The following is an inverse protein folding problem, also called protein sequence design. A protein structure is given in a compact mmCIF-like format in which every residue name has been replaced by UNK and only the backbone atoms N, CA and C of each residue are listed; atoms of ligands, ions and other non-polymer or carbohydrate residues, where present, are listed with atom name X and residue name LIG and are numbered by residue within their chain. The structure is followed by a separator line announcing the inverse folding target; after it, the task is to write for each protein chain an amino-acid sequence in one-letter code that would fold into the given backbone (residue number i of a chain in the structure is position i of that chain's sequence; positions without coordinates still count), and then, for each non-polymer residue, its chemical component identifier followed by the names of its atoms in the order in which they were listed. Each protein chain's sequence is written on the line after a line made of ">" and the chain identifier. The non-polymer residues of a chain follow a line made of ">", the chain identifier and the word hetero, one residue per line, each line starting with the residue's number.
data_IF_333432819446
#
_entry.id   IF_333432819446
#
_cell.length_a   1.000
_cell.length_b   1.000
_cell.length_c   1.000
_cell.angle_alpha   90.00
_cell.angle_beta   90.00
_cell.angle_gamma   90.00
#
_symmetry.space_group_name_H-M   'P 1'
#
loop_
_entity.id
_entity.type
_entity.pdbx_description
1 polymer ?
#
# COMPACT_ATOMS: atom_id res chain seq x y z
N UNK A 1 30.06 -38.58 -73.12
CA UNK A 1 29.28 -37.94 -71.57
C UNK A 1 29.19 -36.64 -72.17
N UNK A 2 27.31 -36.34 -72.45
CA UNK A 2 26.58 -35.60 -72.74
C UNK A 2 26.71 -33.59 -71.93
N UNK A 3 27.44 -32.97 -71.97
CA UNK A 3 27.31 -31.83 -71.00
C UNK A 3 25.91 -30.76 -71.69
N UNK A 4 25.13 -31.52 -70.52
CA UNK A 4 23.96 -30.40 -70.61
C UNK A 4 23.77 -29.31 -70.22
N UNK A 5 23.83 -28.34 -71.31
CA UNK A 5 23.69 -27.06 -71.05
C UNK A 5 22.60 -26.17 -70.23
N UNK A 6 22.60 -26.08 -69.17
CA UNK A 6 21.52 -25.49 -68.07
C UNK A 6 21.40 -23.82 -69.23
N UNK A 7 20.62 -24.00 -69.69
CA UNK A 7 20.12 -22.38 -69.80
C UNK A 7 19.15 -21.57 -68.31
N UNK A 8 20.50 -21.08 -68.00
CA UNK A 8 19.76 -20.23 -66.52
C UNK A 8 19.05 -19.02 -67.51
N UNK A 9 17.61 -18.98 -67.32
CA UNK A 9 16.83 -17.87 -67.31
C UNK A 9 16.89 -17.06 -66.43
N UNK A 10 17.27 -15.63 -66.78
CA UNK A 10 17.63 -14.75 -65.92
C UNK A 10 16.32 -13.87 -65.28
N UNK A 11 15.94 -13.74 -64.61
CA UNK A 11 14.89 -13.19 -63.80
C UNK A 11 14.87 -11.67 -64.57
N UNK A 12 13.73 -11.23 -64.69
CA UNK A 12 13.65 -9.58 -65.49
C UNK A 12 14.10 -8.70 -64.51
N UNK A 13 14.28 -7.13 -64.43
CA UNK A 13 14.21 -6.30 -63.45
C UNK A 13 13.13 -6.26 -63.25
N UNK A 14 11.93 -6.57 -63.67
CA UNK A 14 10.80 -5.90 -63.05
C UNK A 14 10.24 -7.53 -62.62
N UNK A 15 10.38 -8.27 -62.32
CA UNK A 15 10.49 -9.38 -61.44
C UNK A 15 10.83 -9.15 -60.12
N UNK A 16 12.06 -8.92 -60.03
CA UNK A 16 12.95 -8.57 -58.92
C UNK A 16 12.25 -7.26 -58.15
N UNK A 17 11.48 -6.22 -58.99
CA UNK A 17 10.97 -5.27 -58.49
C UNK A 17 9.72 -5.29 -57.90
N UNK A 18 9.11 -6.12 -58.86
CA UNK A 18 7.79 -6.14 -58.07
C UNK A 18 8.00 -7.46 -57.19
N UNK A 19 8.59 -8.36 -56.94
CA UNK A 19 9.09 -9.44 -55.75
C UNK A 19 9.57 -8.78 -54.74
N UNK A 20 10.04 -7.25 -54.29
CA UNK A 20 10.50 -6.43 -53.29
C UNK A 20 9.46 -6.01 -52.97
N UNK A 21 8.71 -5.12 -54.10
CA UNK A 21 7.47 -4.23 -53.21
C UNK A 21 6.38 -5.40 -52.57
N UNK A 22 6.18 -6.43 -53.32
CA UNK A 22 5.54 -7.35 -52.28
C UNK A 22 5.75 -7.93 -51.27
N UNK A 23 7.22 -8.56 -50.95
CA UNK A 23 7.82 -8.56 -49.40
C UNK A 23 7.67 -7.51 -48.36
N UNK A 24 8.00 -6.16 -49.26
CA UNK A 24 7.83 -4.97 -48.35
C UNK A 24 6.45 -5.02 -47.68
N UNK A 25 5.60 -4.99 -48.43
CA UNK A 25 4.25 -5.17 -48.00
C UNK A 25 3.61 -5.89 -46.92
N UNK A 26 4.03 -6.88 -47.51
CA UNK A 26 4.01 -8.21 -46.26
C UNK A 26 4.56 -8.19 -44.96
N UNK A 27 5.82 -7.69 -44.80
CA UNK A 27 6.73 -7.83 -44.02
C UNK A 27 6.04 -6.65 -43.09
N UNK A 28 5.54 -5.07 -43.93
CA UNK A 28 5.23 -4.41 -42.63
C UNK A 28 3.87 -4.60 -42.40
N UNK A 29 2.87 -5.52 -42.79
CA UNK A 29 1.51 -6.22 -42.51
C UNK A 29 2.14 -7.09 -41.41
N UNK A 30 2.93 -7.80 -41.69
CA UNK A 30 3.13 -8.75 -40.22
C UNK A 30 4.11 -8.40 -39.08
N UNK A 31 5.06 -6.80 -39.37
CA UNK A 31 5.56 -6.48 -37.86
C UNK A 31 4.38 -5.77 -37.54
N UNK A 32 3.16 -5.21 -37.56
CA UNK A 32 2.05 -4.41 -37.28
C UNK A 32 1.72 -5.40 -36.38
N UNK A 33 0.88 -6.82 -36.87
CA UNK A 33 0.05 -7.99 -36.08
C UNK A 33 1.11 -8.84 -35.24
N UNK A 34 2.49 -8.78 -35.40
CA UNK A 34 3.53 -9.16 -34.30
C UNK A 34 3.38 -8.42 -33.19
N UNK A 35 3.72 -7.14 -33.53
CA UNK A 35 3.66 -5.93 -32.27
C UNK A 35 2.44 -6.26 -31.59
N UNK A 36 0.95 -6.32 -32.17
CA UNK A 36 0.37 -6.36 -30.95
C UNK A 36 -0.42 -7.75 -30.52
N UNK A 37 0.04 -8.92 -30.91
CA UNK A 37 0.48 -10.14 -30.47
C UNK A 37 1.62 -9.88 -28.81
N UNK A 38 2.41 -9.12 -29.37
CA UNK A 38 3.71 -9.38 -28.40
C UNK A 38 2.66 -8.40 -27.10
N UNK A 39 2.43 -7.07 -27.38
CA UNK A 39 1.76 -6.04 -25.92
C UNK A 39 0.82 -7.41 -25.85
N UNK A 40 -0.48 -7.56 -26.59
CA UNK A 40 -0.62 -8.52 -25.89
C UNK A 40 -0.87 -9.73 -25.17
N UNK A 41 0.02 -10.57 -25.31
CA UNK A 41 1.14 -11.55 -24.48
C UNK A 41 1.80 -10.23 -23.22
N UNK A 42 2.26 -9.90 -23.12
CA UNK A 42 2.60 -9.12 -22.03
C UNK A 42 1.24 -9.02 -21.40
N UNK A 43 0.44 -8.24 -21.23
CA UNK A 43 -0.63 -7.94 -21.09
C UNK A 43 -1.06 -9.04 -20.23
N UNK A 44 -1.39 -9.93 -20.71
CA UNK A 44 -2.43 -10.87 -20.42
C UNK A 44 -1.08 -12.23 -19.29
N UNK A 45 0.26 -11.79 -19.65
CA UNK A 45 1.25 -12.25 -18.57
C UNK A 45 1.31 -11.64 -17.28
N UNK A 46 1.14 -10.10 -17.46
CA UNK A 46 1.27 -8.93 -16.00
C UNK A 46 -0.08 -9.24 -15.67
N UNK A 47 -1.04 -9.63 -16.27
CA UNK A 47 -2.72 -10.00 -15.36
C UNK A 47 -1.92 -11.43 -14.24
N UNK A 48 -1.28 -11.89 -14.86
CA UNK A 48 -1.53 -13.57 -14.21
C UNK A 48 -0.68 -13.11 -13.20
N UNK A 49 0.76 -12.50 -13.14
CA UNK A 49 1.74 -12.31 -12.32
C UNK A 49 0.65 -11.59 -11.41
N UNK A 50 0.35 -10.41 -11.16
CA UNK A 50 0.02 -9.72 -10.21
C UNK A 50 -1.09 -10.45 -9.74
N UNK A 51 -2.44 -10.88 -9.93
CA UNK A 51 -3.02 -12.07 -9.41
C UNK A 51 -2.47 -13.26 -8.47
N UNK A 52 -1.41 -13.66 -9.16
CA UNK A 52 -0.89 -14.87 -8.00
C UNK A 52 -0.16 -13.82 -7.00
N UNK A 53 0.90 -12.88 -7.17
CA UNK A 53 1.61 -12.08 -6.37
C UNK A 53 0.83 -11.74 -5.34
N UNK A 54 -0.82 -10.89 -5.64
CA UNK A 54 -2.18 -10.57 -4.76
C UNK A 54 -2.59 -11.82 -3.92
N UNK A 55 -2.74 -13.29 -4.27
CA UNK A 55 -3.25 -14.08 -3.77
C UNK A 55 -2.18 -14.50 -2.64
N UNK A 56 -0.85 -14.18 -2.97
CA UNK A 56 0.43 -14.72 -2.38
C UNK A 56 0.45 -13.96 -1.20
N UNK A 57 0.32 -12.83 -1.49
CA UNK A 57 0.22 -11.04 -0.13
C UNK A 57 -0.96 -11.84 0.87
N UNK A 58 -2.29 -11.35 0.06
CA UNK A 58 -3.25 -11.83 0.69
C UNK A 58 -3.40 -12.65 2.20
N UNK A 59 -2.80 -13.86 1.46
CA UNK A 59 -3.04 -15.17 2.61
C UNK A 59 -1.90 -14.74 3.58
N UNK A 60 -0.70 -13.80 3.12
CA UNK A 60 0.44 -14.07 4.15
C UNK A 60 -0.33 -12.61 5.10
N UNK A 61 -0.92 -11.53 4.63
CA UNK A 61 -1.92 -10.96 4.93
C UNK A 61 -3.00 -11.22 6.13
N UNK A 62 -3.71 -12.52 6.00
CA UNK A 62 -4.49 -12.97 6.65
C UNK A 62 -3.89 -14.08 7.96
N UNK A 63 -3.13 -14.59 7.28
CA UNK A 63 -1.94 -15.21 8.52
C UNK A 63 -1.70 -14.05 9.63
N UNK A 64 -0.90 -13.01 9.23
CA UNK A 64 -0.40 -12.23 10.31
C UNK A 64 -1.57 -11.36 10.57
N UNK A 65 -2.47 -11.15 10.41
CA UNK A 65 -3.59 -10.34 10.66
C UNK A 65 -4.03 -11.15 11.96
N UNK A 66 -4.00 -12.56 11.78
CA UNK A 66 -4.51 -13.57 12.66
C UNK A 66 -3.95 -13.59 14.06
N UNK A 67 -2.34 -13.49 13.81
CA UNK A 67 -1.38 -13.56 14.87
C UNK A 67 -1.58 -12.91 16.22
N UNK A 68 -1.11 -13.54 17.40
CA UNK A 68 -1.23 -12.70 17.79
C UNK A 68 0.09 -11.71 18.96
N UNK A 69 0.04 -10.27 18.94
CA UNK A 69 0.75 -9.95 19.12
C UNK A 69 0.97 -9.42 20.74
N UNK A 70 2.73 -9.41 20.92
CA UNK A 70 3.00 -9.34 22.52
C UNK A 70 2.52 -7.96 22.62
N UNK A 71 1.58 -7.79 23.58
CA UNK A 71 1.72 -6.27 24.62
C UNK A 71 2.66 -5.81 25.20
N UNK A 72 3.30 -4.87 24.92
CA UNK A 72 4.41 -4.08 26.74
C UNK A 72 3.42 -4.04 27.19
N UNK A 73 3.36 -4.50 28.98
CA UNK A 73 2.99 -4.06 30.11
C UNK A 73 2.09 -4.94 30.66
N UNK A 74 1.26 -4.75 31.43
CA UNK A 74 0.29 -5.33 32.37
C UNK A 74 -1.20 -3.70 32.20
N UNK A 75 -1.66 -4.13 31.04
CA UNK A 75 -3.23 -3.34 31.14
C UNK A 75 -4.19 -3.90 31.89
N UNK A 76 -5.09 -3.06 32.81
CA UNK A 76 -5.93 -3.87 33.72
C UNK A 76 -7.10 -3.24 32.86
N UNK A 77 -7.71 -2.63 32.39
CA UNK A 77 -8.85 -2.19 31.60
C UNK A 77 -8.94 -2.89 30.78
N UNK A 78 -10.22 -3.53 30.32
CA UNK A 78 -10.42 -4.38 28.96
C UNK A 78 -10.23 -3.32 27.67
N UNK A 79 -10.73 -2.15 27.81
CA UNK A 79 -11.42 -1.03 26.61
C UNK A 79 -9.47 -0.62 26.52
N UNK A 80 -9.41 -0.23 26.96
CA UNK A 80 -7.39 0.12 26.93
C UNK A 80 -6.42 -1.17 26.54
N UNK A 81 -6.98 -2.23 26.83
CA UNK A 81 -6.20 -3.25 26.59
C UNK A 81 -6.90 -3.80 25.02
N UNK A 82 -8.12 -3.71 24.67
CA UNK A 82 -8.59 -3.92 23.28
C UNK A 82 -7.91 -2.96 22.67
N UNK A 83 -7.94 -1.72 22.97
CA UNK A 83 -7.47 -0.68 21.62
C UNK A 83 -5.55 -0.86 21.80
N UNK A 84 -4.96 -1.12 22.91
CA UNK A 84 -3.78 -1.31 22.99
C UNK A 84 -3.32 -2.49 21.28
N UNK A 85 -3.90 -3.63 21.47
CA UNK A 85 -4.10 -4.89 20.81
C UNK A 85 -4.31 -4.19 19.32
N UNK A 86 -5.25 -3.37 19.02
CA UNK A 86 -5.20 -2.75 17.83
C UNK A 86 -4.17 -2.07 17.28
N UNK A 87 -3.59 -1.42 18.11
CA UNK A 87 -2.55 -0.41 17.81
C UNK A 87 -1.46 -0.98 17.69
N UNK A 88 -0.81 -1.93 18.24
CA UNK A 88 0.26 -3.03 18.60
C UNK A 88 0.03 -3.95 17.23
N UNK A 89 -1.39 -4.65 17.05
CA UNK A 89 -1.63 -5.36 15.92
C UNK A 89 -1.10 -4.47 14.31
N UNK A 90 -1.88 -3.21 14.49
CA UNK A 90 -1.27 -2.21 12.66
C UNK A 90 -0.01 -1.86 12.80
N UNK A 91 0.96 -2.05 14.18
CA UNK A 91 1.97 -1.87 13.96
C UNK A 91 2.53 -3.06 13.49
N UNK A 92 2.26 -3.96 14.22
CA UNK A 92 2.79 -5.51 13.50
C UNK A 92 2.98 -5.66 12.16
N UNK A 93 1.61 -5.39 11.80
CA UNK A 93 1.29 -5.31 9.93
C UNK A 93 2.27 -4.49 9.45
N UNK A 94 2.23 -3.27 10.03
CA UNK A 94 3.67 -2.11 9.49
C UNK A 94 5.01 -3.15 9.20
N UNK A 95 5.29 -4.00 10.30
CA UNK A 95 6.97 -4.05 10.60
C UNK A 95 6.84 -5.45 9.80
N UNK A 96 6.35 -6.49 9.34
CA UNK A 96 5.55 -7.21 8.95
C UNK A 96 5.71 -7.36 6.80
N UNK A 97 4.69 -6.24 6.90
CA UNK A 97 4.77 -6.17 5.70
C UNK A 97 4.67 -4.63 5.04
N UNK A 98 6.13 -4.06 5.32
CA UNK A 98 7.15 -2.63 5.03
C UNK A 98 6.14 -1.99 3.64
N UNK A 99 5.63 -0.53 3.59
CA UNK A 99 5.68 -0.15 2.45
C UNK A 99 6.83 0.71 2.19
N UNK A 100 7.61 0.92 2.77
CA UNK A 100 8.99 1.96 2.71
C UNK A 100 10.03 1.77 3.59
N UNK A 101 10.99 2.19 3.32
CA UNK A 101 12.28 1.72 4.05
C UNK A 101 12.08 2.64 5.37
N UNK A 102 11.21 3.49 6.06
CA UNK A 102 11.04 3.87 7.07
C UNK A 102 10.51 2.76 7.95
N UNK A 103 9.27 2.09 7.27
CA UNK A 103 8.53 1.07 8.55
C UNK A 103 9.95 0.32 8.95
N UNK A 104 10.73 0.35 8.17
CA UNK A 104 11.89 -0.86 8.92
C UNK A 104 13.28 -0.15 9.66
N UNK A 105 12.92 1.37 9.85
CA UNK A 105 14.18 1.69 10.42
C UNK A 105 13.95 2.04 12.27
N UNK A 106 13.18 0.87 12.49
CA UNK A 106 12.88 0.92 13.96
C UNK A 106 14.35 0.87 14.55
N UNK A 107 14.27 1.54 15.84
CA UNK A 107 15.44 1.53 17.30
C UNK A 107 16.50 1.83 16.84
N UNK A 108 16.91 2.26 15.49
CA UNK A 108 18.17 2.63 14.95
C UNK A 108 18.53 3.91 15.42
N UNK A 109 18.20 4.61 16.34
CA UNK A 109 18.39 5.95 16.86
C UNK A 109 18.63 7.18 16.09
N UNK A 110 18.37 6.87 14.71
CA UNK A 110 18.38 8.15 13.48
C UNK A 110 17.30 9.44 14.14
N UNK A 111 17.43 10.59 13.77
CA UNK A 111 16.66 11.63 14.18
C UNK A 111 15.57 11.52 12.94
N UNK A 112 14.27 11.65 13.52
CA UNK A 112 13.52 11.17 12.85
C UNK A 112 12.63 9.85 12.31
N UNK A 113 13.30 8.42 12.86
CA UNK A 113 13.63 7.04 12.99
C UNK A 113 12.05 7.72 14.53
N UNK A 114 11.28 6.62 14.22
CA UNK A 114 10.14 6.77 15.44
C UNK A 114 10.69 6.05 16.68
N UNK A 115 11.16 6.69 17.13
CA UNK A 115 11.77 5.92 18.32
C UNK A 115 10.45 5.26 19.42
N UNK A 116 10.20 4.00 19.03
CA UNK A 116 9.27 3.68 19.34
C UNK A 116 10.22 2.67 20.41
N UNK A 117 10.98 3.34 21.24
CA UNK A 117 11.11 2.67 23.05
C UNK A 117 9.60 2.17 22.74
N UNK A 118 9.67 0.46 23.55
CA UNK A 118 8.42 0.01 23.87
C UNK A 118 7.93 1.16 25.22
N UNK A 119 6.80 2.02 24.59
CA UNK A 119 6.00 2.99 25.26
C UNK A 119 5.30 2.43 26.22
N UNK A 120 5.58 2.01 28.04
CA UNK A 120 5.37 1.82 28.99
C UNK A 120 3.56 2.65 28.84
N UNK A 121 2.41 1.58 28.79
CA UNK A 121 0.96 2.59 28.79
C UNK A 121 0.71 2.66 30.21
N UNK A 122 1.14 3.34 30.72
CA UNK A 122 1.42 4.48 32.40
C UNK A 122 -0.36 4.20 32.64
N UNK A 123 -1.04 3.76 32.81
CA UNK A 123 -2.52 3.71 33.54
C UNK A 123 -1.54 3.86 34.78
N UNK A 124 -2.60 4.88 35.84
CA UNK A 124 -2.82 4.94 37.17
C UNK A 124 -2.38 3.69 38.04
N UNK A 125 -2.50 2.57 37.62
CA UNK A 125 -3.08 0.79 37.76
C UNK A 125 -1.75 0.52 37.44
N UNK A 126 -0.75 0.57 37.21
CA UNK A 126 0.72 -0.01 36.66
C UNK A 126 1.83 0.34 37.27
N UNK A 127 2.32 -0.15 38.34
CA UNK A 127 3.93 0.06 38.52
C UNK A 127 5.00 -0.45 37.56
N UNK A 128 5.97 0.21 37.48
CA UNK A 128 6.88 0.60 36.38
C UNK A 128 7.08 -0.83 36.16
N UNK A 129 7.46 -1.51 35.03
CA UNK A 129 8.42 -2.40 35.23
C UNK A 129 10.12 -2.81 35.75
N UNK A 130 9.88 -3.34 36.70
CA UNK A 130 11.07 -3.36 37.05
C UNK A 130 12.29 -3.86 36.74
N UNK A 131 12.36 -4.03 34.95
CA UNK A 131 13.40 -4.30 34.55
C UNK A 131 12.95 -4.34 32.95
N UNK A 132 14.35 -3.77 31.58
CA UNK A 132 13.69 -3.22 30.91
C UNK A 132 13.36 -5.04 29.69
N UNK A 133 12.32 -5.12 29.98
CA UNK A 133 11.60 -6.42 29.32
C UNK A 133 12.36 -6.95 28.03
N UNK A 134 12.97 -7.96 27.38
CA UNK A 134 13.46 -8.12 26.91
C UNK A 134 12.22 -8.15 25.51
N UNK A 135 12.56 -7.54 24.23
CA UNK A 135 11.75 -7.28 23.61
C UNK A 135 10.89 -8.69 23.13
N UNK A 136 9.47 -8.99 23.33
CA UNK A 136 9.57 -10.22 22.71
C UNK A 136 8.87 -10.61 21.56
N UNK A 137 9.52 -12.36 21.39
CA UNK A 137 9.74 -12.58 20.39
C UNK A 137 8.88 -12.33 19.00
N UNK A 138 7.75 -11.93 19.17
CA UNK A 138 6.90 -10.85 18.18
C UNK A 138 6.77 -9.30 18.24
N UNK A 139 7.74 -8.55 18.28
CA UNK A 139 7.95 -6.90 18.40
C UNK A 139 8.12 -6.78 16.64
N UNK A 140 7.55 -5.72 16.69
CA UNK A 140 7.87 -4.98 15.46
C UNK A 140 9.54 -4.86 15.06
N UNK A 141 10.45 -4.85 16.40
CA UNK A 141 11.66 -4.42 16.10
C UNK A 141 12.52 -5.36 15.39
N UNK A 142 12.47 -6.95 15.54
CA UNK A 142 12.53 -8.39 15.31
C UNK A 142 12.07 -8.44 13.99
N UNK A 143 11.15 -8.33 13.67
CA UNK A 143 10.40 -7.96 12.13
C UNK A 143 11.30 -6.91 11.67
N UNK A 144 11.59 -5.87 11.90
CA UNK A 144 12.11 -4.83 10.89
C UNK A 144 13.93 -5.27 11.00
N UNK A 145 14.19 -5.91 12.16
CA UNK A 145 15.90 -6.29 12.24
C UNK A 145 16.29 -7.22 10.90
N UNK A 146 15.16 -8.52 10.78
CA UNK A 146 15.28 -9.42 9.50
C UNK A 146 15.82 -8.72 8.16
N UNK A 147 14.55 -7.63 8.15
CA UNK A 147 14.50 -6.92 6.67
C UNK A 147 15.91 -6.33 6.38
N UNK A 148 16.47 -5.42 7.73
CA UNK A 148 17.81 -4.54 7.67
C UNK A 148 18.95 -5.08 7.48
N UNK A 149 19.05 -6.63 8.08
CA UNK A 149 20.05 -7.39 7.69
C UNK A 149 20.25 -7.82 6.56
N UNK A 150 18.86 -8.35 5.80
CA UNK A 150 18.82 -8.70 4.14
C UNK A 150 19.35 -7.21 3.43
N UNK A 151 18.99 -6.40 3.72
CA UNK A 151 19.43 -4.88 3.35
C UNK A 151 20.69 -4.85 3.22
N UNK A 152 21.21 -4.92 4.44
CA UNK A 152 22.73 -4.46 4.80
C UNK A 152 23.79 -5.68 3.55
N UNK A 153 23.11 -7.31 3.45
CA UNK A 153 23.66 -8.16 2.73
C UNK A 153 23.34 -7.96 1.16
N UNK A 154 22.21 -7.60 1.10
CA UNK A 154 22.06 -7.03 -0.86
C UNK A 154 22.83 -6.18 -0.87
N UNK A 155 23.29 -4.61 -0.08
CA UNK A 155 23.96 -4.05 -0.52
C UNK A 155 25.32 -4.07 -0.44
N UNK A 156 25.90 -5.44 0.27
CA UNK A 156 27.33 -5.43 0.70
C UNK A 156 27.75 -4.15 1.97
N UNK A 157 26.87 -4.24 2.59
CA UNK A 157 27.60 -3.05 3.65
C UNK A 157 27.24 -3.65 5.02
N UNK A 158 28.23 -2.84 6.01
CA UNK A 158 28.90 -3.26 7.51
C UNK A 158 27.21 -2.55 8.44
N UNK A 159 26.91 -1.50 7.83
CA UNK A 159 25.58 -0.84 8.52
C UNK A 159 24.67 -0.39 8.11
N UNK A 160 23.25 -0.34 9.24
CA UNK A 160 22.01 0.15 8.40
C UNK A 160 21.86 1.53 7.99
N UNK A 161 23.09 2.18 8.91
CA UNK A 161 22.94 3.35 8.20
C UNK A 161 23.60 3.57 6.72
N UNK A 162 24.78 3.72 6.74
CA UNK A 162 25.25 3.18 5.30
C UNK A 162 24.42 2.79 3.89
N UNK A 163 23.52 1.36 4.75
CA UNK A 163 22.35 0.92 3.69
C UNK A 163 21.31 1.88 3.24
N UNK A 164 20.98 2.66 4.18
CA UNK A 164 19.79 3.53 3.90
C UNK A 164 19.92 4.61 3.16
N UNK A 165 21.50 5.24 3.29
CA UNK A 165 21.85 6.08 2.29
C UNK A 165 21.96 5.66 1.23
N UNK A 166 22.47 4.46 0.91
CA UNK A 166 22.36 3.61 -0.57
C UNK A 166 21.18 3.80 -0.88
N UNK A 167 20.10 3.05 -0.31
CA UNK A 167 18.59 2.98 -0.50
C UNK A 167 18.26 3.90 -1.09
N UNK A 168 17.30 4.06 -2.30
CA UNK A 168 16.84 5.44 -2.74
C UNK A 168 15.15 5.63 -2.36
N UNK A 169 14.35 6.49 -2.42
CA UNK A 169 13.18 6.48 -2.18
C UNK A 169 12.63 6.09 -3.66
N UNK A 170 12.91 6.12 -4.69
CA UNK A 170 12.06 5.99 -6.08
C UNK A 170 11.14 5.15 -5.97
N UNK A 171 11.99 3.79 -5.75
CA UNK A 171 11.15 2.59 -6.01
C UNK A 171 10.85 1.79 -4.61
N UNK A 172 10.69 2.55 -3.60
CA UNK A 172 10.81 1.59 -2.31
C UNK A 172 10.15 0.96 -1.63
N UNK A 173 8.05 1.05 -3.05
CA UNK A 173 7.59 0.28 -2.63
C UNK A 173 7.97 -1.35 -3.29
N UNK A 174 8.41 -1.17 -3.87
CA UNK A 174 8.57 -2.35 -5.02
C UNK A 174 9.52 -3.06 -4.61
N UNK A 175 10.63 -2.16 -3.97
CA UNK A 175 12.34 -3.39 -3.31
C UNK A 175 11.37 -3.78 -1.76
N UNK A 176 10.41 -3.08 -0.98
CA UNK A 176 9.80 -3.30 0.11
C UNK A 176 9.07 -4.61 -0.20
N UNK A 177 8.19 -4.74 -1.26
CA UNK A 177 7.69 -6.14 -2.19
C UNK A 177 8.51 -7.29 -2.24
N UNK A 178 9.73 -6.87 -2.54
CA UNK A 178 10.91 -7.98 -2.98
C UNK A 178 11.51 -8.77 -1.52
N UNK A 179 11.53 -7.36 -0.68
CA UNK A 179 12.13 -8.07 0.90
C UNK A 179 11.13 -8.85 1.37
N UNK A 180 9.76 -8.23 1.18
CA UNK A 180 8.34 -9.12 1.82
C UNK A 180 8.23 -10.53 1.47
N UNK A 181 8.46 -11.33 -0.38
CA UNK A 181 8.71 -12.18 -1.11
C UNK A 181 9.96 -12.82 -0.38
N UNK A 182 11.39 -12.07 -0.59
CA UNK A 182 12.62 -12.75 0.00
C UNK A 182 12.37 -12.86 1.46
N UNK A 183 12.00 -12.85 2.08
CA UNK A 183 11.78 -12.92 3.98
C UNK A 183 10.74 -14.28 4.29
N UNK A 184 9.59 -14.21 3.23
CA UNK A 184 8.45 -15.18 3.67
C UNK A 184 8.70 -16.31 3.25
N UNK A 185 7.88 -17.45 3.77
CA UNK A 185 7.81 -18.67 3.24
C UNK A 185 5.68 -18.74 3.15
N UNK A 186 5.40 -19.32 2.35
CA UNK A 186 4.05 -19.93 1.73
C UNK A 186 4.37 -22.17 1.54
N UNK A 187 3.61 -22.23 2.46
CA UNK A 187 3.54 -24.07 1.97
C UNK A 187 5.10 -24.51 2.55
N UNK A 188 5.80 -23.79 3.35
CA UNK A 188 7.47 -24.33 3.54
C UNK A 188 7.85 -23.68 2.27
N UNK A 189 7.97 -23.40 1.51
CA UNK A 189 8.39 -22.60 -0.13
C UNK A 189 8.75 -21.29 -0.08
N UNK A 190 9.91 -20.92 -0.19
CA UNK A 190 9.95 -19.47 -0.25
C UNK A 190 9.14 -18.88 -0.98
N UNK A 191 8.44 -17.41 -1.01
CA UNK A 191 7.58 -16.86 -2.14
C UNK A 191 8.66 -16.05 -3.46
N UNK A 192 9.71 -15.99 -3.02
CA UNK A 192 10.57 -15.74 -4.67
C UNK A 192 10.74 -16.44 -5.37
N UNK A 193 10.19 -18.10 -4.84
CA UNK A 193 10.44 -18.82 -6.22
C UNK A 193 9.43 -19.15 -6.86
N UNK A 194 8.67 -17.96 -6.64
CA UNK A 194 7.49 -17.82 -7.71
C UNK A 194 7.82 -17.14 -8.57
N UNK A 195 8.48 -16.27 -8.59
CA UNK A 195 9.11 -14.80 -9.58
C UNK A 195 10.53 -16.19 -10.56
N UNK A 196 10.59 -15.14 -11.84
CA UNK A 196 11.35 -15.74 -12.29
C UNK A 196 12.52 -14.53 -12.27
N UNK A 197 13.51 -14.79 -12.87
CA UNK A 197 14.91 -14.29 -12.68
C UNK A 197 14.31 -12.84 -13.47
N UNK A 198 13.44 -12.95 -14.78
CA UNK A 198 13.33 -11.67 -15.48
C UNK A 198 12.15 -10.57 -14.58
N UNK A 199 11.58 -11.64 -13.37
CA UNK A 199 10.32 -10.75 -13.19
C UNK A 199 11.29 -9.68 -11.60
N UNK A 200 12.78 -9.59 -11.79
CA UNK A 200 13.31 -9.15 -10.15
C UNK A 200 14.55 -8.18 -11.00
N UNK A 201 14.44 -6.90 -11.08
CA UNK A 201 15.64 -6.04 -11.79
C UNK A 201 15.72 -5.04 -10.98
N UNK A 202 17.06 -4.18 -10.81
CA UNK A 202 17.23 -3.01 -10.21
C UNK A 202 17.53 -2.33 -11.33
N UNK A 203 16.19 -1.31 -11.16
CA UNK A 203 15.96 -0.35 -12.35
C UNK A 203 16.39 1.34 -11.76
N UNK A 204 16.63 1.08 -10.79
CA UNK A 204 17.00 2.61 -10.24
C UNK A 204 18.91 2.76 -9.82
N UNK A 205 19.47 1.59 -10.20
CA UNK A 205 20.72 1.40 -9.53
C UNK A 205 21.04 1.34 -8.45
N UNK A 206 20.86 1.12 -7.53
CA UNK A 206 20.92 1.86 -5.72
C UNK A 206 21.30 0.30 -5.10
N UNK A 207 21.22 -1.02 -6.13
CA UNK A 207 21.46 -2.04 -5.65
C UNK A 207 20.67 -2.74 -5.19
N UNK A 208 19.33 -2.50 -4.40
CA UNK A 208 18.67 -2.94 -4.46
C UNK A 208 17.44 -3.79 -5.54
N UNK A 209 16.99 -4.83 -5.49
CA UNK A 209 16.03 -5.35 -6.28
C UNK A 209 14.72 -4.97 -6.33
N UNK A 210 14.23 -4.57 -7.17
CA UNK A 210 12.39 -4.90 -7.30
C UNK A 210 11.61 -5.87 -7.95
N UNK A 211 10.80 -6.17 -7.75
CA UNK A 211 9.82 -7.00 -8.77
C UNK A 211 8.91 -6.20 -9.60
N UNK A 212 9.34 -6.38 -11.09
CA UNK A 212 9.12 -6.20 -12.11
C UNK A 212 8.13 -6.58 -13.22
N UNK A 213 7.01 -6.07 -13.69
CA UNK A 213 6.07 -6.54 -14.90
C UNK A 213 6.56 -6.78 -16.11
N UNK A 214 5.80 -7.38 -16.43
CA UNK A 214 6.35 -7.94 -17.61
C UNK A 214 6.79 -6.64 -19.12
N UNK A 215 6.77 -5.17 -18.76
CA UNK A 215 7.03 -4.12 -19.22
C UNK A 215 8.17 -3.84 -18.87
N UNK A 216 9.08 -4.28 -17.97
CA UNK A 216 9.86 -4.50 -17.20
C UNK A 216 9.48 -2.38 -15.84
N UNK A 217 8.84 -2.05 -15.94
CA UNK A 217 8.45 -1.24 -14.80
C UNK A 217 8.27 -1.83 -13.68
N UNK A 218 9.22 -1.57 -12.37
CA UNK A 218 8.63 -1.88 -10.79
C UNK A 218 7.26 -1.87 -10.49
N UNK A 219 6.73 -2.69 -9.73
CA UNK A 219 5.22 -3.04 -9.23
C UNK A 219 5.41 -2.06 -7.81
N UNK A 220 3.65 -1.36 -8.06
CA UNK A 220 3.70 -0.56 -7.22
C UNK A 220 2.97 -1.76 -5.44
N UNK A 221 3.69 -0.90 -4.74
CA UNK A 221 2.71 -2.22 -3.37
C UNK A 221 2.44 -1.16 -2.55
N UNK A 222 1.23 -1.48 -2.25
CA UNK A 222 0.60 -0.75 -1.16
C UNK A 222 -0.12 -1.95 0.00
N UNK A 223 0.43 -1.60 1.25
CA UNK A 223 -0.26 -2.06 2.39
C UNK A 223 -1.57 -1.62 2.78
N UNK A 224 -1.95 -0.73 2.20
CA UNK A 224 -3.15 0.39 3.01
C UNK A 224 -3.80 1.38 2.00
N UNK A 225 -4.58 0.41 0.64
CA UNK A 225 -4.47 2.16 -0.20
C UNK A 225 -6.20 2.28 0.12
N UNK A 226 -6.18 3.43 1.13
CA UNK A 226 -7.63 3.94 1.76
C UNK A 226 -7.81 4.43 0.56
N UNK A 227 -6.90 5.48 -0.08
CA UNK A 227 -7.62 6.56 -1.09
C UNK A 227 -8.14 5.82 -1.91
N UNK A 228 -7.86 5.05 -2.77
CA UNK A 228 -8.13 3.70 -3.78
C UNK A 228 -9.88 3.66 -4.03
N UNK A 229 -10.59 3.07 -2.11
CA UNK A 229 -11.73 2.93 -2.18
C UNK A 229 -12.77 4.24 -2.50
N UNK A 230 -12.05 5.15 -1.99
CA UNK A 230 -12.83 6.79 -1.39
C UNK A 230 -13.01 7.76 -2.57
N UNK A 231 -12.80 7.30 -4.42
CA UNK A 231 -12.83 8.05 -5.06
C UNK A 231 -14.12 7.30 -6.25
N UNK A 232 -15.44 7.95 -5.85
CA UNK A 232 -16.49 7.92 -6.64
C UNK A 232 -16.43 8.02 -8.00
N UNK A 233 -15.85 9.14 -8.26
CA UNK A 233 -15.83 9.32 -9.99
C UNK A 233 -14.66 9.67 -10.32
N UNK A 234 -13.68 9.58 -11.53
CA UNK A 234 -12.16 9.96 -12.35
C UNK A 234 -12.35 11.23 -12.32
N UNK A 235 -12.85 12.38 -11.91
CA UNK A 235 -12.40 13.42 -12.44
C UNK A 235 -11.00 13.71 -12.53
N UNK A 236 -10.78 14.79 -13.05
CA UNK A 236 -9.12 14.86 -13.59
C UNK A 236 -9.20 16.28 -12.41
N UNK A 237 -9.58 16.83 -12.26
CA UNK A 237 -9.92 18.22 -11.49
C UNK A 237 -10.43 18.04 -9.91
N UNK A 238 -9.41 17.90 -8.94
CA UNK A 238 -9.90 18.05 -7.44
C UNK A 238 -10.12 19.42 -7.26
N UNK A 239 -10.59 20.36 -7.89
CA UNK A 239 -11.31 21.39 -7.37
C UNK A 239 -12.41 21.07 -7.51
N UNK A 240 -13.23 20.43 -8.20
CA UNK A 240 -13.99 19.80 -8.45
C UNK A 240 -14.97 19.25 -7.44
N UNK A 241 -15.40 19.84 -6.23
CA UNK A 241 -15.96 19.37 -4.86
C UNK A 241 -17.29 17.80 -5.29
N UNK A 242 -17.63 17.96 -6.41
CA UNK A 242 -17.95 16.85 -6.97
C UNK A 242 -17.23 15.58 -6.92
N UNK A 243 -16.18 15.47 -7.05
CA UNK A 243 -15.29 14.24 -7.19
C UNK A 243 -15.16 13.75 -5.70
N UNK A 244 -15.73 14.29 -4.67
CA UNK A 244 -15.13 13.88 -3.33
C UNK A 244 -16.24 12.40 -3.21
N UNK A 245 -16.24 11.63 -2.55
CA UNK A 245 -17.22 10.99 -1.98
C UNK A 245 -18.17 11.60 -0.84
N UNK A 246 -19.55 11.13 -1.33
CA UNK A 246 -20.80 11.90 -0.73
C UNK A 246 -20.85 10.49 0.67
N UNK A 247 -21.62 10.96 1.52
CA UNK A 247 -21.96 9.69 2.77
C UNK A 247 -22.69 8.35 1.96
N UNK A 248 -23.51 8.88 1.08
CA UNK A 248 -24.02 7.65 0.72
C UNK A 248 -23.13 6.68 0.29
N UNK A 249 -21.96 6.63 -0.62
CA UNK A 249 -21.18 6.16 -1.18
C UNK A 249 -20.28 5.71 -0.07
N UNK A 250 -19.47 5.91 0.61
CA UNK A 250 -19.04 5.43 1.72
C UNK A 250 -19.41 4.57 2.72
N UNK A 251 -20.71 5.13 2.65
CA UNK A 251 -22.11 3.61 3.59
C UNK A 251 -21.93 2.84 2.69
N UNK A 252 -22.13 2.73 1.51
CA UNK A 252 -22.27 1.69 0.39
C UNK A 252 -20.80 0.72 0.23
N UNK A 253 -19.34 2.07 0.39
CA UNK A 253 -17.84 1.42 0.55
C UNK A 253 -17.80 0.20 2.01
N UNK A 254 -18.44 0.59 2.93
CA UNK A 254 -18.28 -0.04 4.59
C UNK A 254 -19.39 -0.96 4.28
N UNK A 255 -20.85 -0.67 3.81
CA UNK A 255 -21.84 -2.16 3.84
C UNK A 255 -20.71 -2.88 3.20
N UNK A 256 -20.44 -2.72 2.01
CA UNK A 256 -19.53 -3.59 0.96
C UNK A 256 -18.22 -4.25 0.89
N UNK A 257 -17.30 -4.00 2.43
CA UNK A 257 -16.26 -4.22 2.34
C UNK A 257 -16.06 -4.39 3.84
N UNK A 258 -17.21 -4.45 4.43
CA UNK A 258 -17.14 -4.70 6.05
C UNK A 258 -16.51 -3.57 6.95
N UNK A 259 -16.91 -3.65 8.23
CA UNK A 259 -15.80 -3.54 9.52
C UNK A 259 -14.05 -3.54 8.98
N UNK A 260 -13.55 -2.92 9.72
CA UNK A 260 -12.21 -3.26 9.79
C UNK A 260 -11.89 -4.64 10.65
N UNK A 261 -11.30 -5.48 9.54
CA UNK A 261 -11.22 -6.72 10.52
C UNK A 261 -9.82 -6.64 11.58
N UNK A 262 -9.05 -5.93 11.87
CA UNK A 262 -7.87 -5.63 13.05
C UNK A 262 -9.47 -5.04 14.25
N UNK A 263 -10.30 -4.81 13.76
CA UNK A 263 -10.62 -4.18 15.43
C UNK A 263 -12.05 -4.46 15.58
N UNK A 264 -11.71 -6.14 16.07
CA UNK A 264 -12.74 -6.75 16.07
C UNK A 264 -13.68 -6.64 17.41
N UNK A 265 -13.23 -5.23 18.21
CA UNK A 265 -13.95 -4.75 19.60
C UNK A 265 -14.21 -3.17 19.07
N UNK A 266 -14.72 -3.15 17.99
CA UNK A 266 -14.74 -1.70 17.18
C UNK A 266 -14.22 -0.36 18.48
N UNK A 267 -12.80 -0.67 19.07
CA UNK A 267 -12.02 0.13 19.70
C UNK A 267 -11.33 1.46 19.22
N UNK A 268 -11.02 1.45 17.82
CA UNK A 268 -10.39 2.98 16.89
C UNK A 268 -11.47 3.90 17.65
N UNK A 269 -10.82 4.87 17.99
CA UNK A 269 -11.44 6.24 18.55
C UNK A 269 -12.28 6.63 18.03
N UNK A 270 -12.36 6.27 16.62
CA UNK A 270 -13.38 7.07 16.05
C UNK A 270 -14.70 6.55 15.96
N UNK A 271 -14.67 5.49 16.07
CA UNK A 271 -16.18 4.61 17.15
C UNK A 271 -16.60 4.67 18.19
N UNK A 272 -15.85 6.14 18.83
CA UNK A 272 -16.32 6.58 20.52
C UNK A 272 -16.56 7.73 20.38
N UNK A 273 -16.30 8.52 19.23
CA UNK A 273 -16.92 9.74 19.09
C UNK A 273 -18.23 9.56 19.49
N UNK A 274 -18.86 10.53 21.00
CA UNK A 274 -20.16 10.31 21.26
C UNK A 274 -21.35 10.44 20.56
N UNK A 275 -21.15 10.53 19.12
CA UNK A 275 -22.23 10.54 18.12
C UNK A 275 -22.59 9.22 17.88
N UNK A 276 -23.86 8.40 18.82
CA UNK A 276 -24.33 6.91 18.50
C UNK A 276 -24.90 7.23 17.15
N UNK A 277 -24.43 6.88 15.78
CA UNK A 277 -24.71 6.76 14.22
C UNK A 277 -25.31 5.69 14.15
N UNK A 278 -26.83 5.39 14.12
CA UNK A 278 -28.03 4.29 14.19
C UNK A 278 -27.50 4.41 12.17
N UNK A 279 -26.80 3.22 11.64
CA UNK A 279 -26.37 3.27 10.38
C UNK A 279 -28.38 2.73 9.93
N UNK A 280 -29.07 2.33 10.97
CA UNK A 280 -30.32 1.89 10.21
C UNK A 280 -31.52 2.87 9.40
N UNK A 281 -31.04 4.18 10.08
CA UNK A 281 -31.95 5.87 9.66
C UNK A 281 -31.87 5.60 8.21
N UNK A 282 -32.77 4.95 7.57
CA UNK A 282 -32.87 5.17 6.15
C UNK A 282 -33.50 6.51 5.30
N UNK A 283 -33.68 7.69 6.34
CA UNK A 283 -34.31 8.50 6.60
C UNK A 283 -33.41 10.01 6.86
N UNK A 284 -33.05 10.36 5.28
CA UNK A 284 -32.56 11.92 5.10
C UNK A 284 -32.24 12.87 6.36
N UNK A 285 -31.57 12.76 7.60
CA UNK A 285 -31.80 13.80 8.26
C UNK A 285 -30.49 13.69 9.45
N UNK A 286 -29.26 13.36 8.84
CA UNK A 286 -28.21 13.71 10.17
C UNK A 286 -27.37 15.16 10.34
N UNK A 287 -28.90 15.29 11.54
CA UNK A 287 -28.38 16.64 11.98
C UNK A 287 -28.10 16.49 13.19
N UNK A 288 -26.89 16.80 13.87
CA UNK A 288 -27.34 16.96 15.28
C UNK A 288 -28.07 17.79 15.48
N UNK A 289 -29.01 17.44 16.73
CA UNK A 289 -29.82 18.25 17.53
C UNK A 289 -29.73 19.32 18.32
N UNK A 290 -28.76 19.34 18.46
CA UNK A 290 -28.01 20.72 19.17
C UNK A 290 -27.88 21.68 18.81
N UNK A 291 -27.56 21.50 16.88
CA UNK A 291 -26.35 22.57 16.68
C UNK A 291 -27.20 22.38 14.59
N UNK A 292 -27.76 22.22 14.34
CA UNK A 292 -28.39 22.18 12.74
C UNK A 292 -27.52 22.19 12.07
N UNK A 293 -25.98 21.81 12.58
CA UNK A 293 -25.11 21.92 11.48
C UNK A 293 -24.60 20.52 10.00
N UNK A 294 -24.37 20.68 8.93
CA UNK A 294 -24.63 19.78 7.95
C UNK A 294 -23.04 18.60 8.41
N UNK A 295 -22.11 18.84 9.55
CA UNK A 295 -20.80 18.19 9.32
C UNK A 295 -21.35 16.82 10.23
N UNK A 296 -22.02 15.93 9.16
CA UNK A 296 -21.44 14.51 8.85
C UNK A 296 -19.64 14.11 9.16
N UNK A 297 -19.25 13.74 10.24
CA UNK A 297 -17.81 13.43 10.42
C UNK A 297 -17.35 12.07 9.52
N UNK A 298 -17.81 12.19 8.81
CA UNK A 298 -17.81 10.80 7.85
C UNK A 298 -16.13 10.31 7.62
N UNK A 299 -14.86 11.30 8.73
CA UNK A 299 -13.94 10.91 8.53
C UNK A 299 -13.50 10.25 9.93
N UNK A 300 -14.42 9.51 10.22
CA UNK A 300 -14.89 8.98 11.74
C UNK A 300 -14.81 7.10 11.37
N UNK A 301 -15.30 6.91 10.26
CA UNK A 301 -15.64 5.19 9.94
C UNK A 301 -14.30 4.15 8.82
N UNK A 302 -14.01 3.23 9.92
CA UNK A 302 -13.20 2.56 9.12
C UNK A 302 -13.80 1.26 8.39
N UNK A 303 -12.93 0.85 7.52
CA UNK A 303 -13.72 -0.23 6.82
C UNK A 303 -12.38 -1.35 6.36
N UNK A 304 -13.06 -2.25 5.81
CA UNK A 304 -11.76 -3.25 5.68
C UNK A 304 -11.06 -2.56 4.24
N UNK A 305 -9.70 -2.48 4.96
CA UNK A 305 -8.51 -2.66 3.60
C UNK A 305 -7.97 -3.36 3.53
N UNK A 306 -7.30 -4.36 2.31
CA UNK A 306 -6.72 -5.05 1.69
C UNK A 306 -5.31 -4.32 1.29
N UNK A 307 -4.07 -5.17 1.44
CA UNK A 307 -3.02 -4.50 0.84
C UNK A 307 -3.24 -4.88 -1.27
N UNK A 308 -2.44 -4.71 -1.59
CA UNK A 308 -2.53 -4.09 -3.06
C UNK A 308 -1.29 -3.87 -3.82
N UNK A 309 -1.13 -4.75 -4.96
CA UNK A 309 0.27 -4.50 -5.41
C UNK A 309 -0.78 -3.83 -7.14
N UNK A 310 0.42 -3.32 -8.00
CA UNK A 310 -0.72 -2.79 -8.75
C UNK A 310 0.64 -2.59 -9.88
N UNK A 311 0.51 -2.81 -11.40
CA UNK A 311 1.58 -2.82 -12.33
C UNK A 311 0.85 -1.45 -12.96
N UNK A 312 2.21 -0.85 -13.39
CA UNK A 312 1.90 0.25 -14.49
C UNK A 312 1.40 0.23 -15.82
N UNK A 313 1.95 -1.38 -16.38
CA UNK A 313 1.11 -1.72 -17.33
C UNK A 313 2.26 -1.12 -18.86
N UNK A 314 1.52 -1.05 -19.64
CA UNK A 314 2.36 -1.00 -21.25
C UNK A 314 2.41 0.60 -20.70
N UNK A 315 1.50 1.72 -20.80
CA UNK A 315 2.03 2.72 -20.71
C UNK A 315 3.29 3.42 -19.56
N UNK A 316 3.63 2.84 -18.96
CA UNK A 316 4.13 2.61 -17.50
C UNK A 316 3.83 3.71 -16.50
N UNK A 317 2.45 4.21 -16.35
CA UNK A 317 2.37 4.92 -15.33
C UNK A 317 1.30 4.34 -14.54
N UNK A 318 1.86 4.45 -13.11
CA UNK A 318 0.73 4.21 -12.02
C UNK A 318 -0.45 4.80 -11.62
N UNK A 319 -0.65 6.47 -12.35
CA UNK A 319 -1.55 7.16 -11.91
C UNK A 319 -2.28 7.27 -10.55
N UNK A 320 -1.18 6.85 -9.39
CA UNK A 320 -1.69 6.31 -7.86
C UNK A 320 -0.86 7.66 -7.41
N UNK A 321 -1.40 8.16 -6.06
CA UNK A 321 -0.36 8.46 -5.30
C UNK A 321 0.11 7.49 -4.24
N UNK A 322 1.14 7.24 -4.49
CA UNK A 322 2.31 6.23 -3.47
C UNK A 322 2.63 6.77 -2.87
N UNK A 323 3.09 7.92 -2.50
CA UNK A 323 3.97 8.78 -1.55
C UNK A 323 2.84 10.14 -1.44
N UNK A 324 3.11 10.78 -0.15
CA UNK A 324 2.43 12.31 0.06
C UNK A 324 3.15 13.27 -0.57
N UNK A 325 2.97 14.18 -1.16
CA UNK A 325 4.26 15.33 -1.72
C UNK A 325 3.86 16.15 -0.14
N UNK A 326 5.25 16.53 -0.57
CA UNK A 326 5.69 17.31 1.15
C UNK A 326 6.48 15.87 1.73
N UNK A 327 6.30 14.71 2.04
CA UNK A 327 7.21 13.95 2.72
C UNK A 327 7.92 12.91 1.91
N UNK A 328 9.00 14.14 1.78
CA UNK A 328 10.51 12.76 1.53
C UNK A 328 11.31 12.64 2.96
N UNK A 329 10.23 13.10 3.85
CA UNK A 329 10.06 11.99 5.48
C UNK A 329 8.97 11.44 5.20
N UNK A 330 8.93 10.11 5.13
CA UNK A 330 8.53 9.08 6.22
C UNK A 330 7.58 9.68 7.42
N UNK A 331 6.46 9.28 7.16
CA UNK A 331 5.56 9.18 8.68
C UNK A 331 5.70 10.29 9.40
N UNK A 332 5.83 11.42 9.41
CA UNK A 332 6.24 12.31 10.54
C UNK A 332 5.29 12.74 11.42
N UNK A 333 5.36 12.91 12.66
CA UNK A 333 5.11 14.17 13.57
C UNK A 333 3.82 14.04 14.07
N UNK A 334 2.75 13.77 12.77
CA UNK A 334 0.97 13.80 13.17
C UNK A 334 0.71 12.99 12.99
N UNK A 335 0.82 11.74 12.47
CA UNK A 335 0.81 10.26 12.87
C UNK A 335 0.56 9.58 14.45
N UNK A 336 1.09 11.04 15.02
CA UNK A 336 1.39 10.76 16.60
C UNK A 336 0.42 11.17 17.56
N UNK A 337 -0.39 9.72 18.57
CA UNK A 337 -1.82 10.16 19.32
C UNK A 337 -0.66 11.00 20.29
N UNK A 338 -0.68 12.43 20.42
CA UNK A 338 0.06 13.00 21.37
C UNK A 338 -0.70 12.58 22.83
N UNK A 339 -2.14 12.59 22.91
CA UNK A 339 -2.99 12.03 23.80
C UNK A 339 -4.11 11.22 23.66
N UNK A 340 -4.03 10.13 23.30
CA UNK A 340 -5.39 9.41 23.50
C UNK A 340 -5.82 9.42 24.83
N UNK A 341 -7.37 10.26 25.03
CA UNK A 341 -7.90 10.04 25.76
C UNK A 341 -8.73 8.89 25.91
N UNK A 342 -8.47 7.70 26.94
CA UNK A 342 -9.23 6.68 27.12
C UNK A 342 -9.97 7.27 28.61
N UNK A 343 -11.14 7.52 28.20
CA UNK A 343 -11.80 7.73 29.39
C UNK A 343 -12.45 6.57 30.41
N UNK A 344 -11.50 6.58 31.36
CA UNK A 344 -11.87 4.94 32.11
C UNK A 344 -13.83 5.61 32.88
N UNK A 345 -14.60 4.53 32.30
CA UNK A 345 -15.55 4.50 32.14
C UNK A 345 -16.33 3.90 34.13
N UNK A 346 -15.47 3.69 34.82
CA UNK A 346 -15.76 3.77 36.45
C UNK A 346 -15.66 5.24 37.08
N UNK A 347 -14.84 5.69 36.63
CA UNK A 347 -14.79 7.10 37.45
C UNK A 347 -14.38 7.89 36.30
N UNK A 348 -14.45 8.53 35.18
CA UNK A 348 -14.63 9.48 33.88
C UNK A 348 -13.57 10.16 34.17
N UNK A 349 -12.20 9.39 34.85
CA UNK A 349 -10.99 10.35 34.76
C UNK A 349 -10.31 9.74 32.97
N UNK A 350 -9.84 10.66 32.89
CA UNK A 350 -9.40 10.32 31.01
C UNK A 350 -7.78 10.43 31.65
N UNK A 351 -7.60 8.79 30.95
CA UNK A 351 -6.29 8.35 31.12
C UNK A 351 -5.55 8.70 29.79
N UNK A 352 -4.10 9.30 30.10
CA UNK A 352 -3.52 9.99 28.35
C UNK A 352 -1.97 8.87 28.87
N UNK A 353 -1.87 8.82 27.41
CA UNK A 353 0.12 8.43 27.28
C UNK A 353 0.74 9.10 27.71
N UNK A 354 1.67 8.91 28.32
CA UNK A 354 2.75 9.56 28.78
C UNK A 354 3.65 10.19 28.22
N UNK A 355 3.41 9.53 26.30
CA UNK A 355 4.53 10.00 25.44
C UNK A 355 3.40 9.61 24.07
N UNK A 356 3.76 10.61 22.87
CA UNK A 356 3.11 10.75 22.40
C UNK A 356 3.13 9.04 21.46
N UNK A 357 2.22 8.64 21.06
CA UNK A 357 2.22 6.91 20.86
C UNK A 357 2.31 7.01 18.94
N UNK A 358 3.24 6.51 17.73
CA UNK A 358 3.15 6.20 17.08
C UNK A 358 2.04 5.34 16.74
N UNK A 359 0.57 5.87 15.98
CA UNK A 359 -0.31 5.29 15.81
C UNK A 359 -0.56 4.77 14.46
N UNK A 360 0.25 3.72 14.05
CA UNK A 360 -0.15 3.25 12.49
C UNK A 360 -1.41 3.29 12.14
N UNK A 361 -1.85 4.35 11.71
CA UNK A 361 -3.44 4.19 11.41
C UNK A 361 -3.74 4.22 10.14
N UNK A 362 -4.26 3.62 9.27
CA UNK A 362 -4.02 3.47 7.64
C UNK A 362 -5.15 4.71 7.27
N UNK A 363 -6.03 5.79 7.88
CA UNK A 363 -6.99 6.25 7.94
C UNK A 363 -6.87 7.42 8.63
N UNK A 364 -5.99 7.26 9.68
CA UNK A 364 -5.51 9.14 9.83
C UNK A 364 -5.08 9.77 9.28
N UNK A 365 -5.20 11.37 9.88
CA UNK A 365 -5.03 12.56 9.21
C UNK A 365 -5.89 12.41 7.95
N UNK A 366 -6.79 11.36 7.48
CA UNK A 366 -8.14 11.71 5.93
C UNK A 366 -9.03 12.59 6.62
N UNK A 367 -9.17 13.78 6.62
CA UNK A 367 -10.41 14.57 6.64
C UNK A 367 -10.74 14.06 5.36
N UNK A 368 -11.78 13.09 5.21
CA UNK A 368 -12.27 12.40 3.89
C UNK A 368 -13.46 13.45 3.14
N UNK A 369 -14.12 14.33 4.02
CA UNK A 369 -15.45 15.06 3.84
C UNK A 369 -15.29 16.38 4.40
N UNK A 370 -15.02 17.59 3.68
CA UNK A 370 -15.11 18.76 4.68
C UNK A 370 -15.23 20.43 3.43
N UNK A 371 -15.75 20.88 4.05
CA UNK A 371 -15.58 22.67 3.15
C UNK A 371 -15.34 23.66 4.12
N UNK A 372 -14.53 22.84 5.18
CA UNK A 372 -14.50 24.08 6.39
C UNK A 372 -12.82 24.69 6.23
N UNK A 373 -12.62 25.51 7.23
CA UNK A 373 -11.01 26.14 7.44
C UNK A 373 -10.08 24.76 7.65
N UNK A 374 -10.44 23.98 8.17
CA UNK A 374 -9.38 22.57 8.36
C UNK A 374 -9.80 21.92 6.67
N UNK A 375 -9.60 22.36 5.70
CA UNK A 375 -9.98 21.84 4.76
C UNK A 375 -9.26 20.42 4.19
N UNK A 376 -9.93 19.57 3.71
CA UNK A 376 -9.66 18.28 3.75
C UNK A 376 -8.75 17.97 3.02
N UNK A 377 -7.01 16.75 3.39
CA UNK A 377 -6.47 16.53 2.64
C UNK A 377 -6.68 16.48 1.22
N UNK A 378 -6.15 17.48 -0.43
CA UNK A 378 -6.81 17.01 -1.29
C UNK A 378 -5.90 15.67 -2.00
N UNK A 379 -6.95 14.83 -2.60
CA UNK A 379 -7.21 13.85 -3.24
C UNK A 379 -5.89 13.13 -3.42
N UNK A 380 -5.04 13.87 -4.12
CA UNK A 380 -3.56 14.03 -4.50
C UNK A 380 -2.62 13.54 -3.12
N UNK A 381 -3.06 14.02 -2.12
CA UNK A 381 -2.11 13.73 -0.63
C UNK A 381 -2.84 12.28 -0.04
N UNK A 382 -3.92 11.88 -1.17
CA UNK A 382 -4.24 10.46 -0.01
C UNK A 382 -3.39 9.10 -0.68
N UNK A 383 -3.04 7.87 -0.17
CA UNK A 383 -2.24 7.18 -0.13
C UNK A 383 -3.39 6.13 -1.18
N UNK A 384 -3.04 5.83 -2.59
CA UNK A 384 -4.04 5.29 -3.50
C UNK A 384 -4.89 5.99 -4.37
N UNK A 385 -4.91 7.37 -3.90
CA UNK A 385 -5.36 7.71 -4.93
C UNK A 385 -5.48 8.14 -6.00
N UNK A 386 -6.38 8.40 -7.28
CA UNK A 386 -6.10 8.49 -8.74
C UNK A 386 -5.32 9.92 -9.53
N UNK A 387 -4.17 10.29 -9.63
CA UNK A 387 -3.95 11.07 -10.64
C UNK A 387 -3.58 11.13 -11.66
N UNK A 388 -4.36 11.96 -12.86
CA UNK A 388 -4.18 11.92 -13.99
C UNK A 388 -2.35 12.63 -14.00
N UNK A 389 -1.31 11.59 -14.53
CA UNK A 389 -0.45 12.64 -14.07
C UNK A 389 0.24 13.32 -15.00
N UNK A 390 -0.05 12.37 -16.39
CA UNK A 390 0.03 12.45 -17.90
C UNK A 390 -0.95 13.74 -18.34
N UNK A 391 -1.42 13.91 -17.56
CA UNK A 391 -2.67 15.05 -18.24
C UNK A 391 -3.36 14.62 -19.28
N UNK A 392 -3.27 13.78 -19.95
CA UNK A 392 -3.62 13.38 -21.49
C UNK A 392 -5.52 13.45 -21.69
N UNK A 393 -5.95 13.90 -20.44
CA UNK A 393 -7.44 13.46 -20.01
C UNK A 393 -7.90 11.78 -19.88
N UNK A 394 -6.63 11.11 -20.23
CA UNK A 394 -7.61 9.54 -20.65
C UNK A 394 -7.33 8.95 -19.17
N UNK A 395 -7.29 8.53 -18.29
CA UNK A 395 -7.10 7.50 -17.22
C UNK A 395 -7.11 6.46 -17.46
N UNK A 396 -6.53 5.96 -18.36
CA UNK A 396 -5.39 4.51 -18.35
C UNK A 396 -5.00 4.17 -17.08
N UNK A 397 -5.07 5.04 -15.78
CA UNK A 397 -4.90 4.90 -14.65
C UNK A 397 -5.50 3.40 -14.22
N UNK A 398 -4.89 2.61 -13.17
CA UNK A 398 -5.86 2.05 -12.25
C UNK A 398 -6.44 0.22 -13.59
N UNK A 399 -6.28 0.93 -15.12
CA UNK A 399 -6.70 -0.27 -16.07
C UNK A 399 -6.08 -1.83 -15.65
N UNK A 400 -4.66 -1.63 -15.41
CA UNK A 400 -4.33 -2.96 -14.70
C UNK A 400 -4.08 -2.83 -13.44
N UNK A 401 -5.31 -2.42 -12.43
CA UNK A 401 -5.48 -2.78 -10.96
C UNK A 401 -6.39 -4.11 -11.00
N UNK A 402 -5.54 -4.83 -10.78
CA UNK A 402 -6.10 -6.65 -10.76
C UNK A 402 -6.39 -6.73 -9.30
N UNK A 403 -7.71 -6.84 -8.76
CA UNK A 403 -7.96 -7.72 -8.00
C UNK A 403 -8.60 -8.67 -8.51
N UNK A 404 -8.73 -10.24 -8.79
CA UNK A 404 -9.52 -11.25 -9.29
C UNK A 404 -10.27 -11.44 -8.14
N UNK A 405 -10.41 -11.08 -7.26
CA UNK A 405 -11.08 -11.36 -5.30
C UNK A 405 -12.22 -10.10 -5.63
N UNK A 406 -13.39 -10.36 -6.67
CA UNK A 406 -14.22 -9.49 -6.67
C UNK A 406 -14.88 -8.62 -5.68
N UNK A 407 -15.60 -7.32 -5.13
CA UNK A 407 -16.33 -6.92 -4.78
C UNK A 407 -17.45 -7.84 -3.86
#
# INVERSE_FOLDING_TARGET
>A
MFSKTSNRNAFTLVEVLVSFVIISVISGMVAIALSGAQRQAQDTRAKAMIDRLNLSILRLYEDESQRRVAMPGNVRDGEAVSHAQLIFKRDWLRAILPNNKADMDVGSGRSGAPNVAPIPYRTNAVEPPVAPAVAPENSRALASQRYRQRVMRTLNVGTWAAAWDLWTPEHQSAECLYQIFASSTLDGEPLLKQLRTRDIADTDEDGMPEIVDSWGVPLLWMRWPTGFYLKNRWAADESDSTAWPTVGELAAIIRNRGDDPLDLLRMDPRYRSEYDYDLASTTNDLVDPRTNSNSIMVDKLTYAVRPMIVSAGSDGEFDLVTSGPGTGRETVGDDFVASLRVADARDGSVRQFNRAVFFPDPFFTLNVVGTGADSPRPLLQRLGAVSDVNGDRTDNSADNIYPVLGF
#
